data_IF_455458286955
#
_entry.id   IF_455458286955
#
_cell.length_a   1.000
_cell.length_b   1.000
_cell.length_c   1.000
_cell.angle_alpha   90.00
_cell.angle_beta   90.00
_cell.angle_gamma   90.00
#
_symmetry.space_group_name_H-M   'P 1'
#
loop_
_entity.id
_entity.type
_entity.pdbx_description
1 polymer ?
#
# COMPACT_ATOMS: atom_id res chain seq x y z
N UNK A 1 9.08 69.98 -21.98
CA UNK A 1 9.78 69.87 -20.28
C UNK A 1 8.24 69.15 -19.51
N UNK A 2 8.70 68.28 -18.95
CA UNK A 2 10.01 67.11 -18.61
C UNK A 2 9.53 66.47 -17.61
N UNK A 3 9.30 65.32 -17.18
CA UNK A 3 10.26 64.36 -16.26
C UNK A 3 9.01 64.32 -15.07
N UNK A 4 8.73 63.21 -14.77
CA UNK A 4 9.03 61.78 -13.90
C UNK A 4 7.97 60.93 -12.89
N UNK A 5 7.58 60.40 -12.74
CA UNK A 5 8.38 58.99 -12.71
C UNK A 5 7.20 57.39 -12.81
N UNK A 6 8.08 56.40 -12.51
CA UNK A 6 7.55 55.37 -11.94
C UNK A 6 6.12 54.79 -11.14
N UNK A 7 5.88 53.80 -11.11
CA UNK A 7 6.25 52.13 -11.30
C UNK A 7 5.08 51.38 -11.59
N UNK A 8 5.62 50.09 -12.01
CA UNK A 8 5.55 48.40 -11.95
C UNK A 8 3.95 48.44 -12.18
N UNK A 9 3.84 47.49 -14.07
CA UNK A 9 2.56 46.18 -13.56
C UNK A 9 3.34 44.86 -13.15
N UNK A 10 2.48 44.14 -12.43
CA UNK A 10 2.84 43.04 -12.12
C UNK A 10 2.38 42.10 -13.21
N UNK A 11 3.10 41.25 -14.06
CA UNK A 11 2.67 40.23 -14.77
C UNK A 11 2.14 39.06 -14.15
N UNK A 12 0.70 38.64 -14.42
CA UNK A 12 0.05 37.64 -14.03
C UNK A 12 -0.15 36.58 -15.16
N UNK A 13 1.00 35.53 -15.70
CA UNK A 13 0.40 34.69 -16.58
C UNK A 13 -0.14 33.11 -15.89
N UNK A 14 -1.83 33.60 -16.08
CA UNK A 14 -2.10 32.35 -15.59
C UNK A 14 -2.52 31.36 -16.78
N UNK A 15 -1.79 30.28 -17.15
CA UNK A 15 -1.74 29.55 -18.50
C UNK A 15 -2.54 28.16 -17.70
N UNK A 16 -3.70 28.05 -17.77
CA UNK A 16 -4.45 26.76 -17.68
C UNK A 16 -4.60 26.41 -19.06
N UNK A 17 -3.83 25.42 -19.68
CA UNK A 17 -4.55 24.77 -21.33
C UNK A 17 -4.90 22.99 -21.00
N UNK A 18 -6.37 22.86 -20.80
CA UNK A 18 -6.73 21.68 -21.00
C UNK A 18 -6.50 21.18 -22.75
N UNK A 19 -5.56 20.18 -22.46
CA UNK A 19 -5.62 19.48 -23.63
C UNK A 19 -6.80 18.53 -23.95
N UNK A 20 -7.52 19.05 -24.78
CA UNK A 20 -8.42 17.20 -25.36
C UNK A 20 -8.03 17.10 -26.52
N UNK A 21 -8.03 15.87 -26.70
CA UNK A 21 -7.65 15.12 -27.81
C UNK A 21 -8.56 14.58 -28.29
N UNK A 22 -9.17 14.96 -29.62
CA UNK A 22 -9.66 14.37 -30.50
C UNK A 22 -9.68 13.32 -31.29
N UNK A 23 -10.91 11.93 -31.58
CA UNK A 23 -10.60 11.12 -32.48
C UNK A 23 -9.52 9.78 -31.62
N UNK A 24 -10.34 7.99 -31.62
CA UNK A 24 -11.57 7.85 -32.10
C UNK A 24 -12.80 7.01 -31.60
N UNK A 25 -13.96 6.15 -31.94
CA UNK A 25 -15.28 5.80 -30.78
C UNK A 25 -14.95 4.40 -30.49
N UNK A 26 -14.60 4.52 -29.20
CA UNK A 26 -15.83 3.42 -28.77
C UNK A 26 -16.22 3.77 -27.53
N UNK A 27 -17.77 2.86 -27.36
CA UNK A 27 -18.57 4.02 -27.07
C UNK A 27 -18.74 3.76 -25.36
N UNK A 28 -18.37 4.33 -24.71
CA UNK A 28 -18.02 4.35 -22.82
C UNK A 28 -18.27 5.59 -22.55
N UNK A 29 -19.52 6.62 -22.01
CA UNK A 29 -19.45 7.51 -21.57
C UNK A 29 -18.25 8.03 -19.96
N UNK A 30 -17.28 8.60 -20.72
CA UNK A 30 -16.33 9.27 -19.71
C UNK A 30 -17.07 10.28 -19.20
N UNK A 31 -17.82 10.50 -17.71
CA UNK A 31 -18.00 11.80 -17.27
C UNK A 31 -16.93 12.38 -17.33
N UNK A 32 -16.49 12.96 -17.32
CA UNK A 32 -14.78 13.81 -17.21
C UNK A 32 -15.18 14.27 -15.41
N UNK A 33 -14.38 13.95 -14.98
CA UNK A 33 -14.77 14.24 -13.27
C UNK A 33 -13.62 15.01 -12.80
N UNK A 34 -14.10 16.35 -12.34
CA UNK A 34 -13.69 17.80 -11.85
C UNK A 34 -12.91 16.98 -10.54
N UNK A 35 -11.98 17.34 -10.14
CA UNK A 35 -11.33 16.99 -8.86
C UNK A 35 -11.63 18.31 -7.91
N UNK A 36 -12.58 18.57 -7.42
CA UNK A 36 -12.83 19.72 -6.27
C UNK A 36 -11.87 19.60 -5.44
N UNK A 37 -10.83 20.44 -5.77
CA UNK A 37 -10.43 21.03 -4.52
C UNK A 37 -10.70 21.35 -3.71
N UNK A 38 -11.74 20.58 -2.76
CA UNK A 38 -12.67 20.92 -1.60
C UNK A 38 -11.90 21.84 -0.96
N UNK A 39 -12.69 22.49 0.16
CA UNK A 39 -12.11 23.96 0.45
C UNK A 39 -11.06 23.41 1.24
N UNK A 40 -9.57 23.86 1.73
CA UNK A 40 -8.50 24.06 2.30
C UNK A 40 -9.86 24.29 3.76
N UNK A 41 -8.94 23.18 4.73
CA UNK A 41 -9.48 22.43 5.93
C UNK A 41 -8.32 24.04 6.96
N UNK A 42 -9.62 25.21 7.05
CA UNK A 42 -9.04 26.63 8.13
C UNK A 42 -8.98 25.67 9.68
N UNK A 43 -8.59 24.71 9.58
CA UNK A 43 -8.22 24.06 10.81
C UNK A 43 -7.28 24.55 11.57
N UNK A 44 -6.34 25.25 12.56
CA UNK A 44 -5.19 25.29 12.35
C UNK A 44 -4.83 23.57 12.88
N UNK A 45 -4.53 23.19 11.09
CA UNK A 45 -3.47 21.81 11.82
C UNK A 45 -2.01 22.63 11.86
N UNK A 46 -2.03 22.06 13.34
CA UNK A 46 -0.50 22.17 14.10
C UNK A 46 0.09 21.38 13.08
N UNK A 47 1.02 22.40 12.32
CA UNK A 47 2.00 21.41 11.58
C UNK A 47 2.67 20.52 12.37
N UNK A 48 2.80 19.16 11.42
CA UNK A 48 2.86 18.14 12.32
C UNK A 48 4.25 18.12 13.12
N UNK A 49 4.25 18.20 14.02
CA UNK A 49 5.29 19.21 15.09
C UNK A 49 5.93 18.09 16.01
N UNK A 50 5.25 16.72 16.32
CA UNK A 50 5.61 15.34 17.07
C UNK A 50 6.99 15.59 16.81
N UNK A 51 7.63 15.16 18.11
CA UNK A 51 9.16 14.87 18.46
C UNK A 51 9.52 13.68 17.65
N UNK A 52 10.92 13.25 16.94
CA UNK A 52 10.96 12.05 16.44
C UNK A 52 11.45 11.32 17.16
N UNK A 53 10.36 10.08 17.29
CA UNK A 53 10.79 8.85 18.04
C UNK A 53 12.50 8.44 18.76
N UNK A 54 12.57 8.84 19.34
CA UNK A 54 14.38 8.51 19.78
C UNK A 54 14.12 7.10 20.44
N UNK A 55 14.29 6.23 20.27
CA UNK A 55 14.44 4.63 20.84
C UNK A 55 16.09 4.64 20.48
N UNK A 56 16.82 4.51 21.79
CA UNK A 56 18.23 3.93 21.98
C UNK A 56 18.34 2.85 21.89
N UNK A 57 19.55 2.44 21.16
CA UNK A 57 20.24 1.46 21.09
C UNK A 57 19.91 0.36 22.01
N UNK A 58 20.42 0.93 23.37
CA UNK A 58 20.31 0.56 24.70
C UNK A 58 19.08 0.19 25.09
N UNK A 59 17.69 0.63 24.80
CA UNK A 59 16.31 0.58 25.09
C UNK A 59 15.25 -0.81 24.22
N UNK A 60 15.96 -0.86 23.02
CA UNK A 60 14.96 -2.11 22.41
C UNK A 60 15.44 -3.49 22.73
N UNK A 61 14.80 -4.26 22.85
CA UNK A 61 14.32 -5.52 23.12
C UNK A 61 14.85 -6.59 21.86
N UNK A 62 15.75 -7.01 21.50
CA UNK A 62 16.16 -7.96 20.29
C UNK A 62 15.21 -9.27 20.27
N UNK A 63 14.43 -9.37 19.60
CA UNK A 63 13.56 -10.68 19.43
C UNK A 63 14.45 -12.07 19.67
N UNK A 64 15.19 -11.93 18.92
CA UNK A 64 15.88 -13.08 18.65
C UNK A 64 16.76 -13.77 19.83
N UNK A 65 17.24 -12.44 20.64
CA UNK A 65 17.77 -12.74 21.49
C UNK A 65 17.52 -13.01 22.84
N UNK A 66 16.66 -12.07 23.03
CA UNK A 66 15.90 -12.34 24.15
C UNK A 66 14.68 -13.33 24.42
N UNK A 67 14.01 -13.16 23.46
CA UNK A 67 12.79 -14.20 23.19
C UNK A 67 13.04 -15.87 22.73
N UNK A 68 12.42 -16.97 23.94
CA UNK A 68 12.35 -17.99 23.67
C UNK A 68 11.86 -18.60 22.53
N UNK A 69 12.88 -19.71 21.76
CA UNK A 69 12.13 -20.50 20.88
C UNK A 69 11.39 -21.43 21.07
N UNK A 70 10.47 -21.23 20.19
CA UNK A 70 9.16 -22.48 20.36
C UNK A 70 8.85 -23.17 19.39
N UNK A 71 8.10 -24.36 19.26
CA UNK A 71 7.34 -25.27 17.92
C UNK A 71 6.40 -24.04 17.74
N UNK A 72 6.55 -23.91 16.37
CA UNK A 72 5.22 -23.23 16.03
C UNK A 72 4.08 -24.08 15.88
N UNK A 73 2.99 -23.08 16.74
CA UNK A 73 2.04 -23.38 17.36
C UNK A 73 0.58 -23.29 16.25
N UNK A 74 0.83 -22.41 15.21
CA UNK A 74 -0.14 -22.66 13.98
C UNK A 74 0.50 -23.63 12.81
N UNK A 75 -0.68 -24.82 12.12
CA UNK A 75 -0.94 -25.22 11.19
C UNK A 75 -1.87 -24.10 9.68
N UNK A 76 -1.08 -24.45 9.02
CA UNK A 76 -2.35 -24.63 7.44
C UNK A 76 -3.40 -24.87 7.49
N UNK A 77 -4.53 -24.07 7.46
CA UNK A 77 -5.63 -25.07 7.28
C UNK A 77 -6.60 -25.30 6.20
N UNK A 78 -5.52 -25.03 5.13
CA UNK A 78 -6.18 -25.15 3.60
C UNK A 78 -4.60 -24.92 2.63
N UNK A 79 -4.47 -25.78 1.59
CA UNK A 79 -3.88 -25.29 0.68
C UNK A 79 -4.37 -25.37 -0.70
N UNK A 80 -4.41 -24.32 -1.45
CA UNK A 80 -5.04 -24.28 -2.68
C UNK A 80 -4.05 -24.12 -3.69
N UNK A 81 -4.08 -24.48 -5.14
CA UNK A 81 -3.13 -24.43 -6.11
C UNK A 81 -4.01 -23.36 -7.47
N UNK A 82 -2.89 -22.71 -7.68
CA UNK A 82 -3.69 -21.41 -8.48
C UNK A 82 -3.16 -20.90 -9.90
N UNK A 83 -3.21 -20.66 -11.19
CA UNK A 83 -1.99 -20.97 -12.37
C UNK A 83 -1.07 -20.13 -12.29
N UNK A 84 -0.01 -20.68 -12.81
CA UNK A 84 1.19 -19.94 -12.65
C UNK A 84 1.08 -18.90 -13.14
N UNK A 85 1.77 -17.06 -12.26
CA UNK A 85 1.28 -15.82 -13.15
C UNK A 85 0.60 -15.56 -12.01
N UNK A 86 -0.36 -16.26 -11.34
CA UNK A 86 -0.63 -15.90 -10.09
C UNK A 86 -0.16 -14.97 -9.12
N UNK A 87 -0.33 -13.64 -8.90
CA UNK A 87 0.45 -12.74 -8.21
C UNK A 87 -0.67 -12.25 -6.98
N UNK A 88 -0.76 -12.04 -6.04
CA UNK A 88 -1.76 -12.22 -4.93
C UNK A 88 -1.39 -10.68 -4.53
N UNK A 89 -1.95 -10.21 -4.04
CA UNK A 89 -1.88 -8.72 -3.00
C UNK A 89 -2.24 -8.58 -1.71
N UNK A 90 -2.17 -7.97 -0.74
CA UNK A 90 -2.72 -7.69 0.32
C UNK A 90 -4.08 -7.31 0.88
N UNK A 91 -5.06 -7.68 1.22
CA UNK A 91 -6.12 -7.08 1.73
C UNK A 91 -6.89 -7.46 2.74
N UNK A 92 -7.87 -6.70 3.21
CA UNK A 92 -8.33 -7.31 4.49
C UNK A 92 -10.14 -8.64 4.08
N UNK A 93 -10.74 -9.07 4.53
CA UNK A 93 -12.25 -9.63 4.00
C UNK A 93 -11.57 -11.11 3.60
N UNK A 94 -12.75 -11.53 3.15
CA UNK A 94 -12.72 -12.43 2.01
C UNK A 94 -12.19 -13.31 1.08
N UNK A 95 -12.06 -11.70 0.54
CA UNK A 95 -11.26 -12.01 -1.11
C UNK A 95 -10.35 -11.01 -1.05
N UNK A 96 -9.19 -11.68 -2.08
CA UNK A 96 -7.66 -11.15 -2.03
C UNK A 96 -7.52 -10.77 -3.29
N UNK A 97 -7.05 -9.50 -3.71
CA UNK A 97 -6.72 -9.33 -5.06
C UNK A 97 -5.82 -9.72 -5.89
N UNK A 98 -5.86 -10.41 -7.22
CA UNK A 98 -4.92 -10.69 -7.61
C UNK A 98 -4.65 -10.46 -9.10
N UNK A 99 -3.40 -10.37 -9.77
CA UNK A 99 -3.11 -9.78 -11.09
C UNK A 99 -2.68 -11.56 -11.66
N UNK A 100 -3.66 -11.50 -12.71
CA UNK A 100 -3.21 -13.02 -13.42
C UNK A 100 -3.13 -12.70 -14.70
N UNK A 101 -2.38 -13.67 -15.46
CA UNK A 101 -2.36 -13.24 -17.05
C UNK A 101 -3.79 -13.64 -17.69
N UNK A 102 -3.37 -12.88 -18.53
CA UNK A 102 -4.29 -12.48 -19.41
C UNK A 102 -4.57 -14.00 -20.65
N UNK A 103 -5.58 -14.00 -21.40
CA UNK A 103 -5.28 -15.26 -22.23
C UNK A 103 -4.83 -14.93 -23.93
N UNK A 104 -4.71 -13.39 -23.56
CA UNK A 104 -3.70 -13.04 -25.24
C UNK A 104 -2.99 -11.78 -24.52
N UNK A 105 -2.04 -10.87 -25.59
CA UNK A 105 -1.29 -10.35 -25.25
C UNK A 105 -2.25 -8.79 -25.14
N UNK A 106 -3.47 -8.67 -25.15
CA UNK A 106 -4.38 -7.78 -24.83
C UNK A 106 -5.63 -8.12 -24.82
N UNK A 107 -5.21 -7.47 -23.03
CA UNK A 107 -4.43 -7.43 -22.06
C UNK A 107 -3.12 -8.61 -21.64
N UNK A 108 -2.04 -8.55 -21.65
CA UNK A 108 -1.10 -9.59 -20.93
C UNK A 108 -1.39 -10.06 -19.51
N UNK A 109 -2.21 -9.02 -18.78
CA UNK A 109 -2.64 -9.11 -17.34
C UNK A 109 -3.52 -8.50 -17.09
N UNK A 110 -4.85 -9.78 -16.43
CA UNK A 110 -6.09 -9.03 -16.31
C UNK A 110 -6.11 -8.83 -14.58
N UNK A 111 -6.91 -8.58 -13.91
CA UNK A 111 -7.57 -8.21 -12.80
C UNK A 111 -8.65 -9.92 -12.16
N UNK A 112 -8.31 -10.52 -11.23
CA UNK A 112 -9.12 -11.35 -10.57
C UNK A 112 -8.77 -11.54 -9.24
N UNK A 113 -9.51 -12.22 -8.52
CA UNK A 113 -10.16 -12.10 -6.97
C UNK A 113 -10.17 -14.19 -6.62
N UNK A 114 -9.18 -13.82 -5.61
CA UNK A 114 -9.32 -15.18 -5.13
C UNK A 114 -9.84 -15.18 -3.39
N UNK A 115 -11.05 -16.20 -3.66
CA UNK A 115 -11.35 -16.55 -2.32
C UNK A 115 -10.75 -16.95 -1.77
N UNK A 116 -10.32 -16.65 -0.05
CA UNK A 116 -9.95 -17.36 1.05
C UNK A 116 -10.68 -18.29 2.02
N UNK A 117 -11.95 -18.74 1.28
CA UNK A 117 -12.93 -19.31 1.94
C UNK A 117 -13.10 -20.73 1.14
N UNK A 118 -13.54 -20.57 -0.65
CA UNK A 118 -13.89 -21.40 -1.13
C UNK A 118 -12.65 -21.69 -1.85
N UNK A 119 -11.57 -21.51 -1.74
CA UNK A 119 -10.21 -21.28 -3.13
C UNK A 119 -10.66 -21.07 -4.35
N UNK A 120 -11.71 -20.81 -5.07
CA UNK A 120 -11.92 -19.80 -6.11
C UNK A 120 -11.11 -18.52 -6.86
N UNK A 121 -10.48 -18.72 -7.72
CA UNK A 121 -9.78 -17.37 -8.20
C UNK A 121 -10.95 -17.01 -9.30
N UNK A 122 -11.20 -16.06 -9.18
CA UNK A 122 -12.50 -15.36 -10.30
C UNK A 122 -11.70 -14.43 -11.10
N UNK A 123 -11.89 -14.24 -12.18
CA UNK A 123 -11.34 -13.12 -13.15
C UNK A 123 -12.53 -11.98 -13.24
N UNK A 124 -12.55 -10.63 -12.86
CA UNK A 124 -12.71 -9.67 -12.64
C UNK A 124 -12.82 -8.82 -13.61
N UNK A 125 -11.39 -8.40 -14.44
CA UNK A 125 -11.38 -7.25 -15.73
C UNK A 125 -10.48 -7.96 -16.27
N UNK A 126 -10.97 -8.43 -17.06
CA UNK A 126 -10.46 -9.57 -18.24
C UNK A 126 -10.17 -8.42 -19.63
N UNK A 127 -10.39 -7.23 -19.55
CA UNK A 127 -10.26 -6.20 -20.54
C UNK A 127 -9.92 -4.63 -20.47
N UNK A 128 -9.13 -4.03 -20.74
CA UNK A 128 -8.82 -2.76 -20.17
C UNK A 128 -9.93 -1.62 -20.68
N UNK A 129 -9.97 -1.15 -19.44
CA UNK A 129 -11.42 0.32 -19.74
C UNK A 129 -10.81 1.19 -20.89
N UNK A 130 -9.17 1.49 -20.81
CA UNK A 130 -8.65 2.65 -21.74
C UNK A 130 -9.06 2.01 -23.24
N UNK A 131 -8.93 0.79 -23.08
CA UNK A 131 -9.00 0.04 -24.93
C UNK A 131 -7.77 0.17 -25.29
N UNK A 132 -6.71 0.83 -24.92
CA UNK A 132 -5.80 0.62 -26.08
C UNK A 132 -4.85 -0.50 -25.81
N UNK A 133 -4.42 -0.90 -27.37
CA UNK A 133 -3.61 -2.47 -27.11
C UNK A 133 -2.23 -2.53 -26.31
N UNK A 134 -1.94 -1.08 -25.74
CA UNK A 134 -0.65 -0.81 -24.96
C UNK A 134 -1.06 -0.75 -23.36
N UNK A 135 -2.02 -0.72 -23.09
CA UNK A 135 -2.53 -0.58 -21.51
C UNK A 135 -2.37 -2.56 -21.11
N UNK A 136 -1.91 -2.41 -19.86
CA UNK A 136 -2.38 -3.74 -18.97
C UNK A 136 -2.93 -2.96 -17.47
N UNK A 137 -3.59 -4.56 -17.19
CA UNK A 137 -3.57 -4.03 -15.41
C UNK A 137 -2.60 -4.03 -15.00
N UNK A 138 -2.15 -2.85 -14.46
CA UNK A 138 -0.89 -2.89 -13.40
C UNK A 138 -0.92 -3.11 -12.41
N UNK A 139 -1.99 -2.36 -11.42
CA UNK A 139 -2.19 -2.85 -9.87
C UNK A 139 -4.08 -3.32 -9.69
N UNK A 140 -3.76 -3.82 -8.52
CA UNK A 140 -5.05 -4.11 -8.06
C UNK A 140 -5.45 -4.35 -6.44
N UNK A 141 -6.39 -3.87 -5.95
CA UNK A 141 -7.13 -3.71 -4.63
C UNK A 141 -8.54 -4.36 -4.22
N UNK A 142 -8.33 -4.72 -3.39
CA UNK A 142 -10.10 -5.01 -3.51
C UNK A 142 -10.74 -4.93 -2.08
N UNK A 143 -11.49 -4.96 -1.54
CA UNK A 143 -12.05 -5.77 0.15
C UNK A 143 -13.04 -6.84 -0.31
N UNK A 144 -14.36 -6.91 -0.15
CA UNK A 144 -15.23 -7.88 0.01
C UNK A 144 -16.35 -7.06 -0.83
N UNK A 145 -16.37 -5.58 -0.77
CA UNK A 145 -17.70 -4.74 -1.35
C UNK A 145 -17.25 -3.99 -2.73
N UNK A 146 -15.70 -3.53 -2.47
CA UNK A 146 -15.12 -2.86 -3.69
C UNK A 146 -13.95 -3.74 -4.13
N UNK A 147 -14.07 -3.25 -6.14
CA UNK A 147 -12.74 -3.43 -6.47
C UNK A 147 -11.99 -2.50 -7.32
N UNK A 148 -10.67 -2.14 -7.30
CA UNK A 148 -10.09 -0.86 -8.07
C UNK A 148 -8.94 -1.75 -8.23
N UNK A 149 -8.72 -0.93 -9.51
CA UNK A 149 -7.46 -1.18 -10.88
C UNK A 149 -6.54 0.12 -11.20
N UNK A 150 -5.00 -0.58 -11.29
CA UNK A 150 -4.84 1.16 -12.44
C UNK A 150 -4.87 0.04 -13.56
N UNK A 151 -4.69 0.95 -14.65
CA UNK A 151 -4.41 0.75 -16.00
C UNK A 151 -3.19 1.46 -16.24
N UNK A 152 -2.17 0.90 -16.98
CA UNK A 152 -0.85 1.83 -17.12
C UNK A 152 -0.70 1.33 -18.89
N UNK A 153 -0.31 2.39 -19.70
CA UNK A 153 -0.03 2.07 -20.97
C UNK A 153 1.52 2.06 -20.93
N UNK A 154 1.96 1.45 -21.23
CA UNK A 154 3.44 0.47 -21.58
C UNK A 154 3.92 1.65 -22.34
N UNK A 155 3.88 2.57 -23.05
CA UNK A 155 4.24 2.75 -23.79
C UNK A 155 4.38 5.10 -23.21
N UNK A 156 3.22 5.28 -23.38
CA UNK A 156 3.20 6.53 -22.98
C UNK A 156 3.06 6.62 -21.83
N UNK A 157 3.43 5.72 -20.82
CA UNK A 157 3.24 6.25 -19.24
C UNK A 157 1.55 6.40 -18.86
N UNK A 158 0.93 6.97 -19.32
CA UNK A 158 -0.29 7.33 -18.98
C UNK A 158 -1.26 6.33 -18.56
N UNK A 159 -1.09 6.21 -17.35
CA UNK A 159 -2.30 5.60 -16.26
C UNK A 159 -3.85 6.21 -15.72
N UNK A 160 -4.57 5.33 -15.18
CA UNK A 160 -6.05 5.78 -14.95
C UNK A 160 -5.85 4.27 -13.61
N UNK A 161 -6.70 5.05 -12.77
CA UNK A 161 -7.48 4.32 -11.92
C UNK A 161 -8.51 4.22 -11.88
N UNK A 162 -9.46 2.72 -11.41
CA UNK A 162 -10.93 2.66 -11.49
C UNK A 162 -11.21 2.05 -10.94
N UNK A 163 -12.71 2.09 -10.25
CA UNK A 163 -13.17 0.89 -9.47
C UNK A 163 -14.53 0.83 -9.77
N UNK A 164 -15.20 -0.26 -8.97
CA UNK A 164 -16.49 -0.62 -8.90
C UNK A 164 -17.07 -1.28 -7.48
N UNK A 165 -18.07 -1.30 -7.54
CA UNK A 165 -18.65 -1.98 -6.49
C UNK A 165 -18.66 -3.44 -6.74
N UNK A 166 -18.12 -3.79 -5.22
CA UNK A 166 -17.72 -5.67 -5.56
C UNK A 166 -18.59 -6.79 -4.98
N UNK A 167 -18.50 -7.88 -5.46
CA UNK A 167 -19.31 -8.57 -4.56
C UNK A 167 -19.08 -10.33 -4.90
N UNK A 168 -19.13 -11.43 -4.12
CA UNK A 168 -18.67 -12.82 -4.39
C UNK A 168 -17.67 -13.09 -6.01
N UNK A 169 -17.09 -12.36 -5.95
CA UNK A 169 -15.65 -12.14 -6.74
C UNK A 169 -16.39 -11.60 -8.03
N UNK A 170 -17.26 -10.51 -8.27
CA UNK A 170 -17.44 -9.84 -9.75
C UNK A 170 -17.74 -8.58 -9.22
N UNK A 171 -17.72 -7.42 -10.51
CA UNK A 171 -17.65 -6.28 -10.40
C UNK A 171 -19.64 -6.63 -10.09
N UNK A 172 -20.46 -5.30 -9.20
CA UNK A 172 -21.98 -5.36 -9.18
C UNK A 172 -22.20 -4.22 -9.35
N UNK A 173 -21.35 -2.70 -9.66
CA UNK A 173 -21.56 -1.60 -10.24
C UNK A 173 -21.38 -0.78 -11.35
N UNK A 174 -22.05 0.20 -11.77
CA UNK A 174 -21.06 1.42 -12.94
C UNK A 174 -19.46 0.75 -12.26
N UNK A 175 -18.31 0.62 -13.17
CA UNK A 175 -17.25 1.33 -13.47
C UNK A 175 -16.82 2.85 -13.75
N UNK A 176 -16.12 3.34 -12.56
CA UNK A 176 -15.84 4.59 -12.57
C UNK A 176 -14.35 4.76 -12.86
N UNK A 177 -14.39 5.35 -13.62
CA UNK A 177 -12.96 6.65 -13.21
C UNK A 177 -12.31 7.30 -12.26
N UNK A 178 -11.43 7.15 -10.85
CA UNK A 178 -11.39 7.80 -10.29
C UNK A 178 -10.00 8.69 -10.29
N UNK A 179 -9.27 8.55 -11.16
CA UNK A 179 -8.31 9.40 -11.55
C UNK A 179 -7.62 9.16 -12.70
N UNK A 180 -7.08 9.90 -13.27
CA UNK A 180 -6.18 9.92 -14.29
C UNK A 180 -4.71 10.78 -15.02
N UNK A 181 -3.52 10.18 -14.89
CA UNK A 181 -2.31 10.88 -14.69
C UNK A 181 -1.08 10.58 -15.85
N UNK A 182 -0.39 11.43 -16.23
CA UNK A 182 0.44 10.93 -17.41
C UNK A 182 2.23 10.43 -16.21
N UNK A 183 2.61 10.60 -17.27
CA UNK A 183 4.32 9.68 -16.74
C UNK A 183 5.42 10.90 -15.76
N UNK A 184 4.58 12.13 -15.79
CA UNK A 184 4.97 13.11 -14.82
C UNK A 184 4.28 12.59 -13.00
N UNK A 185 3.58 11.11 -12.87
CA UNK A 185 2.89 11.06 -11.75
C UNK A 185 3.50 9.52 -11.84
N UNK A 186 3.75 9.01 -10.89
CA UNK A 186 4.20 7.55 -10.65
C UNK A 186 2.58 7.01 -10.81
N UNK A 187 2.09 5.40 -11.19
CA UNK A 187 0.51 4.94 -11.09
C UNK A 187 -0.03 4.54 -9.91
N UNK A 188 -0.72 4.79 -9.66
CA UNK A 188 -1.29 4.92 -8.27
C UNK A 188 -1.28 3.60 -7.09
N UNK A 189 -0.55 4.14 -6.13
CA UNK A 189 -0.48 3.15 -4.55
C UNK A 189 -2.19 2.83 -3.99
N UNK A 190 -2.04 1.92 -4.29
CA UNK A 190 -4.41 1.88 -3.91
C UNK A 190 -4.53 0.72 -2.79
N UNK A 191 -5.34 1.06 -2.44
CA UNK A 191 -5.48 -0.06 -0.92
C UNK A 191 -7.36 0.63 -1.13
N UNK A 192 -7.89 -0.84 -0.57
CA UNK A 192 -9.52 -0.75 -0.42
C UNK A 192 -9.70 -1.34 0.91
N UNK A 193 -10.77 -0.72 2.03
CA UNK A 193 -11.38 -1.24 2.99
C UNK A 193 -12.78 -0.96 3.15
N UNK A 194 -13.67 -1.79 3.18
CA UNK A 194 -15.14 -1.76 2.86
C UNK A 194 -15.82 -1.38 1.93
N UNK A 195 -16.24 -0.22 2.14
CA UNK A 195 -17.05 0.19 0.86
C UNK A 195 -15.67 1.40 0.08
N UNK A 196 -14.81 1.76 0.68
CA UNK A 196 -13.77 2.75 0.09
C UNK A 196 -12.39 1.96 -0.88
N UNK A 197 -12.16 3.02 -1.06
CA UNK A 197 -10.60 2.94 -2.16
C UNK A 197 -10.05 4.42 -1.79
N UNK A 198 -8.63 3.67 -1.68
CA UNK A 198 -8.07 4.65 -0.74
C UNK A 198 -6.94 4.47 -1.85
N UNK A 199 -6.12 5.82 -2.30
CA UNK A 199 -4.68 6.07 -2.91
C UNK A 199 -4.21 7.27 -2.89
N UNK A 200 -2.71 6.84 -3.32
CA UNK A 200 -1.71 8.31 -3.24
C UNK A 200 -1.40 8.73 -5.04
N UNK A 201 -1.55 9.79 -4.98
CA UNK A 201 -1.19 10.75 -6.29
C UNK A 201 0.37 11.17 -5.72
N UNK A 202 1.33 10.69 -6.49
CA UNK A 202 2.60 11.35 -6.31
C UNK A 202 3.93 11.29 -7.07
N UNK A 203 4.17 12.93 -7.72
CA UNK A 203 5.34 12.76 -8.38
C UNK A 203 6.13 12.01 -8.61
N UNK A 204 6.63 11.40 -10.36
CA UNK A 204 7.01 10.54 -10.84
C UNK A 204 8.97 11.15 -10.37
N UNK A 205 9.50 10.05 -9.71
CA UNK A 205 11.37 10.29 -9.30
C UNK A 205 11.78 10.88 -10.56
N UNK A 206 11.68 10.90 -11.43
CA UNK A 206 12.11 11.22 -13.21
C UNK A 206 11.70 11.82 -13.73
N UNK A 207 9.98 12.51 -13.26
CA UNK A 207 9.22 13.70 -14.09
C UNK A 207 9.79 15.32 -13.56
N UNK A 208 8.88 15.90 -14.62
CA UNK A 208 9.29 17.60 -14.39
C UNK A 208 8.29 18.08 -13.18
N UNK A 209 7.26 17.27 -12.60
CA UNK A 209 6.48 17.44 -11.55
C UNK A 209 7.24 17.07 -9.75
N UNK A 210 8.66 16.63 -9.75
CA UNK A 210 9.26 15.95 -8.65
C UNK A 210 9.02 16.71 -7.81
N UNK A 211 9.12 18.27 -7.70
CA UNK A 211 8.59 19.30 -6.31
C UNK A 211 7.33 19.37 -5.93
N UNK A 212 6.46 19.04 -6.36
CA UNK A 212 5.05 19.13 -6.37
C UNK A 212 4.77 18.70 -4.83
N UNK A 213 4.10 19.00 -4.14
CA UNK A 213 3.25 17.57 -2.51
C UNK A 213 2.79 16.95 -3.83
N UNK A 214 2.87 15.35 -2.69
CA UNK A 214 1.76 14.23 -2.85
C UNK A 214 0.22 14.26 -2.38
N UNK A 215 -0.86 13.83 -2.76
CA UNK A 215 -2.33 13.83 -1.95
C UNK A 215 -2.46 12.20 -1.81
N UNK A 216 -2.88 11.92 -0.74
CA UNK A 216 -4.06 10.77 -0.57
C UNK A 216 -5.35 11.02 -0.99
N UNK A 217 -5.81 10.43 -1.27
CA UNK A 217 -7.80 10.36 -2.11
C UNK A 217 -8.31 9.22 -1.11
N UNK A 218 -9.62 9.90 -0.76
CA UNK A 218 -10.61 9.06 -0.68
C UNK A 218 -11.42 8.80 -1.67
N UNK A 219 -12.33 7.70 -1.70
CA UNK A 219 -13.34 7.51 -2.48
C UNK A 219 -14.37 6.40 -1.86
N UNK A 220 -15.68 6.43 -1.67
CA UNK A 220 -16.78 5.47 -1.44
C UNK A 220 -17.83 5.03 -2.31
N UNK A 221 -17.53 4.28 -2.86
CA UNK A 221 -18.79 3.52 -3.57
C UNK A 221 -20.28 4.21 -3.29
N UNK A 222 -20.71 4.06 -4.65
CA UNK A 222 -21.65 5.80 -4.51
C UNK A 222 -21.40 7.20 -4.49
N UNK A 223 -20.53 7.43 -3.66
CA UNK A 223 -19.97 8.92 -4.19
C UNK A 223 -20.13 9.29 -5.23
N UNK A 224 -20.27 11.10 -5.82
CA UNK A 224 -19.83 11.37 -7.29
C UNK A 224 -18.54 12.02 -6.97
N UNK A 225 -17.66 12.48 -5.83
CA UNK A 225 -16.12 12.79 -6.26
C UNK A 225 -15.85 11.82 -5.27
N UNK A 226 -14.21 11.97 -5.59
CA UNK A 226 -13.35 11.81 -4.40
C UNK A 226 -12.60 13.08 -3.86
N UNK A 227 -12.26 12.98 -2.11
CA UNK A 227 -11.94 13.84 -1.48
C UNK A 227 -10.17 13.56 -1.14
N UNK A 228 -9.71 14.83 -1.34
CA UNK A 228 -8.13 14.93 -0.95
C UNK A 228 -8.52 14.91 0.56
N UNK A 229 -7.42 13.88 1.11
CA UNK A 229 -7.91 13.40 2.57
C UNK A 229 -6.57 14.19 3.31
N UNK A 230 -5.44 13.69 3.08
CA UNK A 230 -4.16 13.90 3.41
C UNK A 230 -3.03 14.69 2.48
N UNK A 231 -2.73 15.60 2.73
CA UNK A 231 -1.54 16.02 1.66
C UNK A 231 0.07 16.23 2.77
N UNK A 232 1.11 15.61 1.82
CA UNK A 232 2.35 15.05 2.17
C UNK A 232 3.20 16.25 1.30
N UNK A 233 3.92 17.20 1.90
CA UNK A 233 4.85 18.62 1.28
C UNK A 233 5.96 16.90 0.55
N UNK A 234 5.93 16.82 -0.38
CA UNK A 234 6.83 16.06 -1.22
C UNK A 234 6.27 14.25 -0.82
N UNK A 235 7.16 13.68 -1.57
CA UNK A 235 6.37 11.66 -1.58
C UNK A 235 6.15 11.16 0.01
N UNK A 236 4.84 10.28 0.09
CA UNK A 236 5.22 9.53 1.08
C UNK A 236 6.36 8.16 1.11
N UNK A 237 6.30 7.64 1.87
CA UNK A 237 7.62 6.55 2.48
C UNK A 237 7.04 5.70 1.60
N UNK A 238 6.08 4.96 1.68
CA UNK A 238 4.97 3.69 1.42
C UNK A 238 4.06 3.42 1.23
N UNK A 239 3.15 2.75 0.23
CA UNK A 239 1.66 2.93 0.07
C UNK A 239 0.90 2.81 0.98
N UNK A 240 -0.41 3.40 0.85
CA UNK A 240 -1.57 3.08 2.00
C UNK A 240 -1.96 1.78 2.76
N UNK A 241 -1.97 1.67 3.85
CA UNK A 241 -1.52 0.50 4.41
C UNK A 241 -2.88 -0.17 4.99
N UNK A 242 -3.77 -0.50 4.91
CA UNK A 242 -5.23 -0.86 5.59
C UNK A 242 -4.72 -2.29 7.05
N UNK A 243 -5.33 -1.67 7.90
CA UNK A 243 -4.47 -2.14 8.89
C UNK A 243 -6.30 -2.36 9.99
N UNK A 244 -7.52 -3.60 9.57
CA UNK A 244 -8.69 -3.55 10.44
C UNK A 244 -9.25 -1.84 10.11
N UNK A 245 -9.65 -1.24 11.37
CA UNK A 245 -10.43 -0.03 10.87
C UNK A 245 -9.88 1.19 10.65
N UNK A 246 -8.48 1.08 10.81
CA UNK A 246 -7.45 2.14 10.31
C UNK A 246 -6.45 2.15 8.76
N UNK A 247 -5.88 3.13 8.49
CA UNK A 247 -5.36 3.02 7.25
C UNK A 247 -3.99 3.85 7.99
N UNK A 248 -3.25 2.85 7.18
CA UNK A 248 -1.51 3.65 7.65
C UNK A 248 -1.08 4.56 6.47
N UNK A 249 -0.97 5.82 6.84
CA UNK A 249 -0.16 6.78 5.91
C UNK A 249 1.44 6.77 6.08
N UNK A 250 2.23 7.40 4.97
CA UNK A 250 3.48 7.78 5.69
C UNK A 250 3.82 9.06 5.09
N UNK A 251 3.12 10.39 5.08
CA UNK A 251 3.60 11.60 4.91
C UNK A 251 4.66 12.05 5.26
N UNK A 252 5.35 12.91 4.41
CA UNK A 252 5.82 13.64 5.09
C UNK A 252 5.24 14.84 5.70
N UNK A 253 6.36 15.10 7.01
CA UNK A 253 6.05 15.54 8.42
C UNK A 253 7.19 16.71 8.76
N UNK A 254 7.02 17.67 9.36
CA UNK A 254 8.50 18.62 10.12
C UNK A 254 9.05 19.91 8.88
N UNK A 255 8.17 19.96 7.82
CA UNK A 255 8.79 19.90 6.70
C UNK A 255 9.42 21.51 6.67
N UNK A 256 9.29 22.31 7.86
CA UNK A 256 10.18 22.91 8.37
C UNK A 256 11.91 22.88 8.76
N UNK A 257 12.11 21.63 8.92
CA UNK A 257 13.05 21.10 9.80
C UNK A 257 14.03 20.40 8.91
N UNK A 258 13.26 19.63 7.63
CA UNK A 258 13.93 18.71 6.95
C UNK A 258 13.32 17.93 6.64
N UNK A 259 13.86 16.28 6.84
CA UNK A 259 13.26 15.21 6.18
C UNK A 259 12.60 14.39 6.87
N UNK A 260 11.16 14.53 7.53
CA UNK A 260 10.59 13.40 8.39
C UNK A 260 9.47 13.03 7.99
N UNK A 261 9.06 11.48 8.30
CA UNK A 261 7.87 10.80 7.68
C UNK A 261 7.37 10.52 8.88
N UNK A 262 5.93 10.63 8.84
CA UNK A 262 5.29 10.17 10.03
C UNK A 262 4.48 9.31 9.72
N UNK A 263 5.01 7.95 10.29
CA UNK A 263 4.17 6.50 10.27
C UNK A 263 2.62 7.09 11.17
N UNK A 264 1.46 7.21 9.92
CA UNK A 264 0.28 8.27 11.09
C UNK A 264 -0.36 6.91 10.75
N UNK A 265 -1.24 6.48 11.47
CA UNK A 265 -2.87 5.47 11.47
C UNK A 265 -3.71 6.86 11.41
N UNK A 266 -4.90 6.43 10.33
CA UNK A 266 -5.93 7.37 10.51
C UNK A 266 -7.14 6.28 10.31
N UNK A 267 -8.81 6.74 11.16
CA UNK A 267 -9.83 6.14 11.27
C UNK A 267 -10.10 6.05 9.27
N UNK A 268 -10.83 5.14 9.13
CA UNK A 268 -11.38 4.82 7.79
C UNK A 268 -13.11 5.68 8.17
N UNK A 269 -13.70 5.21 9.00
CA UNK A 269 -15.32 5.27 9.17
C UNK A 269 -15.46 7.31 9.23
N UNK A 270 -14.70 7.91 9.79
CA UNK A 270 -14.56 9.60 9.75
C UNK A 270 -14.38 9.98 7.97
N UNK A 271 -13.55 9.58 7.52
CA UNK A 271 -12.83 9.52 6.08
C UNK A 271 -11.96 10.12 6.01
N UNK A 272 -10.87 9.05 7.03
CA UNK A 272 -9.75 10.09 7.37
C UNK A 272 -9.64 11.27 8.04
N UNK A 273 -10.52 11.84 8.60
CA UNK A 273 -10.53 13.03 9.81
C UNK A 273 -9.51 13.26 11.26
N UNK A 274 -9.60 11.76 11.59
CA UNK A 274 -9.10 11.57 13.04
C UNK A 274 -7.73 11.00 12.98
N UNK A 275 -6.48 11.52 13.30
CA UNK A 275 -5.57 10.68 13.52
C UNK A 275 -5.53 10.48 14.82
N UNK A 276 -5.46 8.95 14.61
CA UNK A 276 -5.31 8.22 15.72
C UNK A 276 -4.36 7.70 16.56
N UNK A 277 -2.90 8.61 16.00
CA UNK A 277 -1.60 7.43 16.66
C UNK A 277 -0.79 8.27 15.51
N UNK A 278 0.41 8.57 15.79
CA UNK A 278 1.41 8.69 15.25
C UNK A 278 2.92 8.59 15.37
N UNK A 279 3.74 7.94 14.51
CA UNK A 279 5.31 7.55 15.23
C UNK A 279 5.99 8.25 14.18
N UNK A 280 6.32 9.38 14.58
CA UNK A 280 7.50 10.27 13.66
C UNK A 280 8.78 9.60 13.85
N UNK A 281 9.46 9.15 12.19
CA UNK A 281 10.97 8.44 12.26
C UNK A 281 12.10 9.80 12.53
N UNK A 282 12.98 9.03 13.04
CA UNK A 282 14.15 9.96 12.45
C UNK A 282 14.61 10.59 11.84
N UNK A 283 15.16 11.66 11.50
CA UNK A 283 15.63 12.94 10.58
C UNK A 283 16.25 12.09 9.54
N UNK A 284 15.16 12.21 7.97
CA UNK A 284 15.92 10.95 6.92
C UNK A 284 15.97 9.44 6.71
N UNK A 285 15.17 9.14 7.86
CA UNK A 285 15.09 7.40 7.97
C UNK A 285 14.09 7.37 7.47
N UNK A 286 14.16 6.86 6.16
CA UNK A 286 12.75 6.56 5.67
C UNK A 286 12.19 5.10 5.81
N UNK A 287 10.72 4.55 6.37
CA UNK A 287 10.33 3.49 6.42
C UNK A 287 10.27 3.02 5.36
N UNK A 288 10.57 1.66 4.85
CA UNK A 288 10.70 0.65 3.53
C UNK A 288 8.75 0.05 3.83
N UNK A 289 8.21 -0.38 5.07
CA UNK A 289 6.86 -0.97 5.10
C UNK A 289 6.33 -0.38 6.33
N UNK A 290 5.37 0.17 6.31
CA UNK A 290 4.51 0.31 7.83
C UNK A 290 3.03 -0.29 8.18
N UNK A 291 2.60 -0.43 9.16
CA UNK A 291 0.73 -1.04 8.94
C UNK A 291 1.04 -0.90 11.22
N UNK A 292 -0.09 -0.72 11.24
CA UNK A 292 -0.76 -0.88 12.92
C UNK A 292 -1.56 -2.23 12.92
N UNK A 293 -1.27 -2.91 13.80
CA UNK A 293 -1.77 -3.94 14.82
C UNK A 293 -2.25 -3.67 16.35
N UNK A 294 -3.50 -3.61 16.75
CA UNK A 294 -3.74 -3.00 18.03
C UNK A 294 -3.17 -1.55 17.99
N UNK A 295 -2.78 -1.53 19.20
CA UNK A 295 -1.92 0.23 19.81
C UNK A 295 -0.55 0.07 19.16
N UNK A 296 0.06 -0.95 18.58
CA UNK A 296 1.24 -1.27 18.12
C UNK A 296 1.41 -0.65 16.75
N UNK A 297 2.32 0.23 16.20
CA UNK A 297 2.94 0.38 15.06
C UNK A 297 3.82 -1.34 14.42
N UNK A 298 3.88 -1.50 13.49
CA UNK A 298 4.92 -2.16 13.23
C UNK A 298 5.83 -1.35 11.52
N UNK A 299 6.96 -1.32 11.85
CA UNK A 299 7.48 -0.30 10.62
C UNK A 299 8.80 -1.23 10.57
N UNK A 300 9.10 -1.07 9.28
CA UNK A 300 10.57 -1.45 8.50
C UNK A 300 11.48 -0.58 7.82
N UNK A 301 12.58 -1.18 8.13
CA UNK A 301 13.89 0.02 7.76
C UNK A 301 14.92 -0.83 6.52
N UNK A 302 15.36 -0.72 5.41
CA UNK A 302 15.89 -1.53 4.53
C UNK A 302 17.09 -1.06 4.14
N UNK A 303 17.77 -0.03 5.20
CA UNK A 303 19.27 0.66 4.96
C UNK A 303 19.66 0.48 6.41
N UNK A 304 20.92 0.95 6.53
CA UNK A 304 21.38 1.27 8.12
C UNK A 304 21.68 2.78 7.94
N UNK A 305 21.42 3.82 8.10
CA UNK A 305 21.56 5.32 8.29
C UNK A 305 22.31 5.18 9.15
N UNK A 306 23.40 6.35 9.33
CA UNK A 306 24.34 6.99 9.86
C UNK A 306 24.06 7.88 11.36
N UNK A 307 22.76 7.54 11.62
CA UNK A 307 21.55 8.21 12.28
C UNK A 307 20.68 8.03 12.40
N UNK A 308 19.73 8.08 14.15
CA UNK A 308 18.58 8.18 14.37
C UNK A 308 18.25 6.37 15.06
N UNK A 309 19.34 6.46 15.66
CA UNK A 309 19.84 5.43 17.12
C UNK A 309 18.84 3.92 16.53
N UNK A 310 18.20 3.10 17.49
CA UNK A 310 17.56 1.69 17.09
C UNK A 310 17.05 1.65 15.37
N UNK A 311 15.96 2.94 15.11
CA UNK A 311 15.02 2.89 14.02
C UNK A 311 15.94 3.78 13.14
N UNK A 312 17.52 3.52 13.08
CA UNK A 312 18.17 4.41 12.27
C UNK A 312 19.24 3.24 11.39
N UNK A 313 19.00 1.39 11.93
CA UNK A 313 19.42 0.54 11.66
C UNK A 313 18.49 -0.68 10.67
N UNK A 314 19.03 -1.19 9.90
CA UNK A 314 18.18 -2.14 8.91
C UNK A 314 17.26 -3.30 9.83
N UNK A 315 16.16 -3.13 9.67
CA UNK A 315 14.95 -4.22 10.77
C UNK A 315 13.70 -4.12 10.47
N UNK A 316 12.84 -5.27 11.20
CA UNK A 316 11.53 -4.59 11.52
C UNK A 316 11.38 -4.15 13.15
N UNK A 317 10.54 -3.36 13.44
CA UNK A 317 10.22 -2.77 14.70
C UNK A 317 9.28 -2.99 15.05
N UNK A 318 8.66 -3.29 16.11
CA UNK A 318 7.18 -2.92 16.64
C UNK A 318 7.26 -1.85 17.94
N UNK A 319 6.41 -1.35 18.00
CA UNK A 319 6.48 0.02 19.33
C UNK A 319 5.55 0.81 19.02
N UNK A 320 5.86 1.90 19.98
CA UNK A 320 4.43 2.74 20.21
C UNK A 320 5.12 4.06 19.90
N UNK A 321 4.36 5.12 19.24
CA UNK A 321 4.34 6.75 19.00
C UNK A 321 5.38 7.19 20.41
N UNK A 322 5.15 6.49 21.24
CA UNK A 322 5.80 6.92 22.86
C UNK A 322 7.43 6.75 22.80
N UNK A 323 8.28 5.97 22.39
CA UNK A 323 8.97 5.67 22.05
C UNK A 323 9.33 3.99 23.40
N UNK A 324 8.23 3.62 24.10
CA UNK A 324 8.74 2.84 24.64
C UNK A 324 8.16 1.48 24.35
N UNK A 325 9.14 0.64 24.67
CA UNK A 325 9.11 -1.09 24.60
C UNK A 325 9.28 -1.22 23.39
N UNK A 326 10.05 -1.11 22.67
CA UNK A 326 10.65 -1.21 21.05
C UNK A 326 10.82 -3.04 21.13
N UNK A 327 10.18 -3.82 20.59
CA UNK A 327 10.88 -4.94 19.83
C UNK A 327 11.35 -4.99 18.51
N UNK A 328 12.37 -5.52 18.34
CA UNK A 328 13.10 -5.39 17.03
C UNK A 328 13.45 -6.60 16.40
N UNK A 329 13.25 -6.80 15.19
CA UNK A 329 14.01 -7.86 14.69
C UNK A 329 15.06 -7.67 13.87
N UNK A 330 16.58 -8.13 14.21
CA UNK A 330 17.96 -7.46 13.04
C UNK A 330 17.23 -8.39 11.70
N UNK A 331 16.90 -8.13 11.10
CA UNK A 331 16.56 -8.77 9.91
C UNK A 331 16.65 -8.09 8.17
N UNK A 332 17.17 -8.34 7.18
CA UNK A 332 16.36 -7.70 6.39
C UNK A 332 15.08 -7.87 5.97
N UNK A 333 14.07 -6.71 5.86
CA UNK A 333 13.06 -6.91 5.92
C UNK A 333 12.72 -7.07 4.32
N UNK A 334 11.03 -7.55 4.62
CA UNK A 334 10.52 -7.75 2.95
C UNK A 334 8.96 -6.95 2.76
N UNK A 335 8.73 -7.17 1.63
CA UNK A 335 7.52 -6.39 1.03
C UNK A 335 6.23 -5.99 1.92
N UNK A 336 5.65 -6.39 2.79
CA UNK A 336 5.47 -6.45 4.20
C UNK A 336 5.45 -6.48 5.14
N UNK A 337 5.31 -5.69 6.16
CA UNK A 337 6.30 -5.09 7.42
C UNK A 337 5.90 -6.50 8.52
N UNK A 338 4.61 -6.55 8.72
CA UNK A 338 4.21 -8.12 9.50
C UNK A 338 2.41 -8.09 9.04
N UNK A 339 1.94 -9.06 9.46
CA UNK A 339 0.72 -9.43 9.42
C UNK A 339 0.43 -10.11 10.90
N UNK A 340 -0.91 -10.04 11.35
CA UNK A 340 -1.43 -10.88 12.50
C UNK A 340 -1.98 -10.48 13.49
N UNK A 341 -2.36 -10.75 14.87
CA UNK A 341 -3.38 -9.93 15.74
C UNK A 341 -3.37 -10.28 17.36
N UNK A 342 -3.50 -9.61 17.98
CA UNK A 342 -3.68 -9.69 19.67
C UNK A 342 -1.98 -10.27 20.24
N UNK A 343 -0.70 -9.05 19.57
CA UNK A 343 0.59 -9.46 19.90
C UNK A 343 1.24 -10.48 18.71
N UNK A 344 0.65 -11.29 18.23
CA UNK A 344 1.23 -11.96 17.60
C UNK A 344 1.33 -11.51 16.23
N UNK A 345 2.56 -11.73 15.64
CA UNK A 345 3.77 -10.74 14.54
C UNK A 345 4.04 -11.73 13.47
N UNK A 346 3.74 -12.06 12.29
CA UNK A 346 4.03 -12.88 11.41
C UNK A 346 5.12 -11.86 10.49
N UNK A 347 6.10 -12.15 10.51
CA UNK A 347 7.74 -11.19 9.88
C UNK A 347 8.02 -11.89 9.10
N UNK A 348 8.15 -11.74 7.75
CA UNK A 348 8.84 -12.43 6.73
C UNK A 348 10.30 -12.18 6.59
N UNK A 349 11.45 -13.59 6.62
CA UNK A 349 12.57 -13.51 6.97
C UNK A 349 13.15 -14.67 5.77
N UNK A 350 13.50 -13.81 4.60
CA UNK A 350 13.64 -14.51 3.51
C UNK A 350 13.20 -16.00 3.69
N UNK A 351 13.45 -16.78 2.87
CA UNK A 351 12.31 -18.07 2.96
C UNK A 351 11.39 -18.49 3.70
N UNK A 352 11.06 -17.61 5.04
CA UNK A 352 10.36 -18.07 5.92
C UNK A 352 9.95 -16.73 6.74
N UNK A 353 8.83 -16.85 7.56
CA UNK A 353 8.51 -16.30 8.30
C UNK A 353 9.08 -16.51 10.10
N UNK A 354 9.39 -15.43 10.92
CA UNK A 354 9.35 -15.43 12.46
C UNK A 354 8.16 -15.00 12.71
N UNK A 355 7.43 -15.97 13.64
CA UNK A 355 5.91 -15.56 14.33
C UNK A 355 6.85 -15.45 15.61
N UNK A 356 6.24 -14.19 16.09
CA UNK A 356 6.85 -13.63 17.33
C UNK A 356 5.15 -13.89 18.09
N UNK A 357 5.60 -13.85 19.41
CA UNK A 357 4.37 -13.59 20.16
C UNK A 357 5.19 -12.63 21.00
N UNK A 358 4.31 -11.64 21.37
CA UNK A 358 5.12 -10.24 22.66
C UNK A 358 4.53 -10.54 23.95
N UNK A 359 3.35 -10.87 23.96
CA UNK A 359 2.95 -11.64 24.82
C UNK A 359 3.43 -12.84 25.80
N UNK A 360 4.18 -13.74 25.82
CA UNK A 360 4.41 -15.11 26.09
C UNK A 360 6.29 -14.72 25.95
N UNK A 361 6.74 -13.50 25.30
CA UNK A 361 8.18 -13.60 24.79
C UNK A 361 8.86 -14.78 24.16
N UNK A 362 8.12 -15.66 23.04
CA UNK A 362 8.27 -16.20 22.55
C UNK A 362 8.59 -16.26 21.17
N UNK A 363 8.90 -16.62 20.16
CA UNK A 363 9.26 -16.85 18.23
C UNK A 363 9.44 -18.18 18.06
N UNK A 364 8.78 -18.71 16.93
CA UNK A 364 8.62 -19.97 16.36
C UNK A 364 8.85 -19.39 14.77
N UNK A 365 9.23 -20.31 14.00
CA UNK A 365 9.68 -20.56 12.80
C UNK A 365 8.22 -21.09 11.99
N UNK A 366 7.72 -20.04 11.12
CA UNK A 366 6.75 -20.61 9.54
C UNK A 366 7.79 -20.60 8.62
N UNK A 367 7.88 -22.53 8.17
CA UNK A 367 9.01 -22.76 7.04
C UNK A 367 7.38 -22.81 5.74
N UNK A 368 8.42 -21.81 4.40
CA UNK A 368 7.43 -22.22 2.87
C UNK A 368 6.99 -23.54 2.69
N UNK A 369 6.09 -23.52 2.18
CA UNK A 369 5.82 -24.98 1.22
C UNK A 369 6.89 -25.61 0.56
N UNK A 370 7.05 -26.72 0.43
CA UNK A 370 7.71 -27.99 -0.08
C UNK A 370 7.91 -26.88 -1.64
N UNK A 371 9.47 -26.58 -2.18
CA UNK A 371 9.52 -26.77 -4.07
C UNK A 371 9.08 -25.21 -4.09
N UNK A 372 8.75 -24.15 -2.82
CA UNK A 372 8.65 -22.28 -3.42
C UNK A 372 10.11 -22.32 -4.29
N UNK A 373 9.75 -21.31 -5.05
CA UNK A 373 11.02 -20.17 -5.33
C UNK A 373 11.63 -19.91 -4.51
N UNK A 374 13.15 -19.25 -4.83
CA UNK A 374 14.03 -19.72 -3.87
C UNK A 374 14.03 -18.37 -2.53
N UNK A 375 12.98 -17.07 -2.49
CA UNK A 375 12.40 -16.13 -1.64
C UNK A 375 11.70 -16.54 -0.96
N UNK A 376 11.25 -18.29 -0.59
CA UNK A 376 9.71 -19.07 -0.03
C UNK A 376 8.69 -18.09 -0.52
N UNK A 377 7.36 -18.16 0.64
CA UNK A 377 6.10 -17.52 0.29
C UNK A 377 6.13 -15.92 0.81
N UNK A 378 5.65 -14.84 0.11
CA UNK A 378 4.48 -13.81 0.29
C UNK A 378 3.92 -13.76 1.51
N UNK A 379 3.31 -12.93 2.03
CA UNK A 379 2.25 -12.51 2.66
C UNK A 379 1.04 -11.95 1.70
N UNK A 380 0.00 -12.44 1.84
CA UNK A 380 -1.42 -11.73 0.97
C UNK A 380 -1.81 -11.43 2.20
N UNK A 381 -1.63 -10.94 3.38
CA UNK A 381 -2.39 -9.82 4.17
C UNK A 381 -1.47 -8.92 5.20
N UNK A 382 -1.73 -7.65 5.29
CA UNK A 382 -0.87 -7.15 6.20
C UNK A 382 -1.79 -6.41 7.40
N UNK A 383 -0.59 -6.23 8.44
CA UNK A 383 -1.65 -5.18 9.59
C UNK A 383 -2.67 -6.48 10.46
N UNK A 384 -3.49 -6.31 10.73
CA UNK A 384 -4.53 -7.00 12.06
C UNK A 384 -5.01 -7.79 10.72
N UNK A 385 -5.43 -9.16 11.29
CA UNK A 385 -6.69 -10.09 10.21
C UNK A 385 -6.58 -10.83 11.30
N UNK A 386 -7.71 -11.72 10.75
CA UNK A 386 -7.99 -13.54 11.65
C UNK A 386 -7.81 -14.54 10.84
N UNK A 387 -7.11 -14.56 9.94
CA UNK A 387 -6.39 -15.41 8.75
C UNK A 387 -5.25 -14.84 8.42
N UNK A 388 -4.24 -15.44 8.21
CA UNK A 388 -2.69 -14.94 8.05
C UNK A 388 -2.96 -15.56 6.81
N UNK A 389 -2.78 -15.21 5.69
CA UNK A 389 -2.25 -16.12 4.38
C UNK A 389 -1.04 -15.75 3.58
N UNK A 390 -0.64 -17.15 2.89
CA UNK A 390 0.77 -16.94 2.38
C UNK A 390 0.35 -17.50 0.92
N UNK A 391 1.49 -17.13 0.11
CA UNK A 391 1.70 -17.52 -1.29
C UNK A 391 2.82 -17.79 -1.55
N UNK A 392 3.31 -18.77 -2.78
CA UNK A 392 4.62 -18.70 -3.53
C UNK A 392 4.48 -19.45 -4.81
N UNK A 393 4.75 -18.91 -6.03
CA UNK A 393 5.38 -20.18 -6.97
C UNK A 393 6.06 -21.15 -6.60
N UNK A 394 5.82 -22.70 -7.20
CA UNK A 394 6.12 -23.39 -6.51
C UNK A 394 6.80 -24.37 -7.98
N UNK A 395 7.92 -25.13 -7.79
CA UNK A 395 8.63 -25.88 -8.89
C UNK A 395 8.14 -27.16 -8.59
N UNK A 396 7.73 -27.80 -10.40
CA UNK A 396 7.28 -29.18 -10.31
C UNK A 396 8.28 -29.72 -9.97
N UNK A 397 7.94 -31.38 -9.42
CA UNK A 397 9.30 -32.15 -8.67
C UNK A 397 10.27 -32.79 -9.67
N UNK A 398 9.48 -33.07 -11.21
CA UNK A 398 9.83 -33.79 -12.31
C UNK A 398 10.60 -32.89 -12.91
N UNK A 399 10.32 -31.59 -13.32
CA UNK A 399 11.14 -30.48 -13.95
C UNK A 399 11.71 -29.69 -13.07
N UNK A 400 11.78 -29.40 -12.20
CA UNK A 400 12.22 -28.07 -11.69
C UNK A 400 11.55 -27.03 -11.72
N UNK A 401 11.27 -26.70 -12.80
CA UNK A 401 10.12 -25.43 -13.83
C UNK A 401 9.27 -25.01 -12.62
N UNK A 402 8.88 -23.62 -12.45
CA UNK A 402 7.84 -22.89 -12.25
C UNK A 402 6.77 -24.04 -12.75
N UNK A 403 5.35 -24.31 -11.75
CA UNK A 403 4.45 -25.02 -12.69
C UNK A 403 2.93 -24.57 -12.14
N UNK A 404 3.01 -23.73 -11.11
CA UNK A 404 1.79 -23.40 -10.11
C UNK A 404 1.79 -22.34 -8.67
N UNK A 405 1.46 -21.69 -8.61
CA UNK A 405 1.10 -20.87 -7.62
C UNK A 405 0.40 -21.42 -6.17
N UNK A 406 0.82 -21.60 -5.25
CA UNK A 406 0.31 -22.32 -4.14
C UNK A 406 -0.49 -21.35 -2.77
N UNK A 407 -1.11 -20.96 -2.20
CA UNK A 407 -1.37 -20.22 -2.02
C UNK A 407 -2.12 -21.05 0.14
N UNK A 408 -1.91 -21.00 1.14
CA UNK A 408 -2.00 -21.55 2.40
C UNK A 408 -2.65 -20.08 3.18
N UNK A 409 -3.55 -20.97 4.27
CA UNK A 409 -4.62 -20.32 5.03
C UNK A 409 -3.59 -20.70 6.44
N UNK A 410 -3.87 -19.57 7.48
CA UNK A 410 -3.26 -19.79 9.04
C UNK A 410 -4.57 -19.56 9.53
N UNK A 411 -5.04 -20.00 10.28
CA UNK A 411 -6.68 -19.35 11.41
C UNK A 411 -5.81 -18.83 12.42
N UNK A 412 -5.57 -17.49 12.93
CA UNK A 412 -5.19 -16.77 14.30
C UNK A 412 -6.08 -16.84 15.38
#
# INVERSE_FOLDING_TARGET
MGHRHTQASRHAGLTRRSFFKTGVAAASAATAIGVLAGCTNSAEDTADTAEPVNVSEDTGTSILDAFTSVNLPYSASNQWTLPLGSVLHPAEGVWLPVTTAGASATPMVIASAFSTSSGELKEVVTKTVTGTTTSVIYSVACSDSVYAWVELDMITREWSLFASAFSNGALTGETKTLWQADSDWDPALVACSGTSVIWQVQPSSSGSKTAESSYCYLWTVGASDAQAVVESPGRFATAPTVCGDWVVLTPRVRASEGTYYGVTAYTIDDGLKTKVDQLVMPASVKPFRACRMGEKFVVSVEANYSSGGLLGNMGTYIGSSDGSDFLYLSREPFECAAAGKNGVYFIKSRSSYIVVNAADQTYSVLSSVDRSVDYGEYPARVGECNTFVTFSSVKDATTGYPASVIVRTFPL
#
